data_IF_503056078083
#
_entry.id   IF_503056078083
#
_cell.length_a   1.000
_cell.length_b   1.000
_cell.length_c   1.000
_cell.angle_alpha   90.00
_cell.angle_beta   90.00
_cell.angle_gamma   90.00
#
_symmetry.space_group_name_H-M   'P 1'
#
loop_
_entity.id
_entity.type
_entity.pdbx_description
1 polymer ?
#
# COMPACT_ATOMS: atom_id res chain seq x y z
N UNK A 1 -45.38 -9.51 29.64
CA UNK A 1 -45.06 -8.25 29.06
C UNK A 1 -44.56 -7.95 30.42
N UNK A 2 -42.43 -7.73 29.34
CA UNK A 2 -41.41 -6.89 30.38
C UNK A 2 -40.61 -7.16 29.26
N UNK A 3 -40.48 -7.11 28.03
CA UNK A 3 -39.24 -7.06 26.86
C UNK A 3 -39.61 -5.77 26.18
N UNK A 4 -38.81 -4.69 26.75
CA UNK A 4 -38.37 -3.85 26.04
C UNK A 4 -37.37 -2.91 27.56
N UNK A 5 -36.58 -2.19 27.23
CA UNK A 5 -35.64 -1.73 27.82
C UNK A 5 -34.04 -2.16 28.43
N UNK A 6 -33.67 -3.36 27.95
CA UNK A 6 -32.45 -3.31 28.12
C UNK A 6 -31.47 -3.39 26.98
N UNK A 7 -32.07 -3.04 25.59
CA UNK A 7 -31.39 -2.91 24.20
C UNK A 7 -31.04 -1.92 24.08
N UNK A 8 -31.14 -0.40 24.45
CA UNK A 8 -30.90 0.90 24.36
C UNK A 8 -29.40 1.17 25.12
N UNK A 9 -28.94 0.38 25.83
CA UNK A 9 -27.33 0.89 26.39
C UNK A 9 -26.41 -0.22 25.47
N UNK A 10 -26.68 -0.61 24.79
CA UNK A 10 -25.84 -1.65 24.48
C UNK A 10 -25.57 -1.13 22.80
N UNK A 11 -26.24 -0.15 22.21
CA UNK A 11 -26.28 0.91 20.92
C UNK A 11 -24.56 1.68 21.11
N UNK A 12 -23.94 2.24 21.90
CA UNK A 12 -22.92 2.98 21.97
C UNK A 12 -21.89 1.71 22.32
N UNK A 13 -21.88 0.80 22.85
CA UNK A 13 -20.55 0.10 22.66
C UNK A 13 -20.50 -0.63 21.49
N UNK A 14 -21.17 -1.22 20.70
CA UNK A 14 -21.00 -1.60 19.33
C UNK A 14 -20.40 -0.56 18.14
N UNK A 15 -20.89 0.84 18.23
CA UNK A 15 -20.59 1.76 17.68
C UNK A 15 -19.09 2.17 18.14
N UNK A 16 -18.68 1.77 19.04
CA UNK A 16 -16.85 2.30 19.26
C UNK A 16 -16.01 0.98 18.71
N UNK A 17 -16.94 -0.21 18.82
CA UNK A 17 -16.24 -1.55 18.65
C UNK A 17 -15.91 -1.74 17.11
N UNK A 18 -17.14 -1.04 16.47
CA UNK A 18 -16.80 -0.44 14.53
C UNK A 18 -16.20 0.31 13.87
N UNK A 19 -14.90 0.86 14.60
CA UNK A 19 -14.03 1.67 14.17
C UNK A 19 -12.25 0.89 14.43
N UNK A 20 -12.61 -0.18 14.53
CA UNK A 20 -11.07 -1.59 13.49
C UNK A 20 -11.55 -1.07 12.30
N UNK A 21 -12.14 0.09 11.52
CA UNK A 21 -11.79 0.18 10.15
C UNK A 21 -10.69 0.31 9.85
N UNK A 22 -10.41 -0.57 8.89
CA UNK A 22 -8.81 -0.57 8.68
C UNK A 22 -8.03 0.92 8.11
N UNK A 23 -7.30 0.66 8.79
CA UNK A 23 -6.57 1.77 9.10
C UNK A 23 -6.54 2.22 7.31
N UNK A 24 -7.09 3.82 6.89
CA UNK A 24 -6.48 4.26 5.70
C UNK A 24 -5.38 4.74 5.64
N UNK A 25 -4.36 4.37 5.14
CA UNK A 25 -3.03 4.34 5.01
C UNK A 25 -3.19 5.12 5.02
N UNK A 26 -2.11 6.07 6.35
CA UNK A 26 -1.43 7.33 6.56
C UNK A 26 -1.23 7.66 5.47
N UNK A 27 -1.51 8.80 4.74
CA UNK A 27 -1.30 9.42 3.48
C UNK A 27 0.60 9.90 3.35
N UNK A 28 1.26 9.85 4.19
CA UNK A 28 2.56 9.87 5.23
C UNK A 28 3.35 8.45 5.11
N UNK A 29 2.67 7.57 4.98
CA UNK A 29 3.23 5.81 4.88
C UNK A 29 3.42 5.77 3.87
N UNK A 30 2.62 5.87 2.57
CA UNK A 30 2.41 5.38 1.03
C UNK A 30 3.39 6.46 0.45
N UNK A 31 3.53 7.69 0.89
CA UNK A 31 4.16 8.71 -0.05
C UNK A 31 5.67 7.99 0.57
N UNK A 32 5.79 7.85 1.83
CA UNK A 32 7.41 7.86 2.38
C UNK A 32 7.77 6.27 1.41
N UNK A 33 7.31 5.11 1.34
CA UNK A 33 7.52 3.83 0.78
C UNK A 33 7.76 4.01 -0.65
N UNK A 34 6.71 5.06 -1.28
CA UNK A 34 7.31 5.56 -2.88
C UNK A 34 8.66 5.81 -2.63
N UNK A 35 8.81 6.98 -1.91
CA UNK A 35 10.24 7.73 -1.46
C UNK A 35 11.24 6.69 -1.71
N UNK A 36 11.17 5.93 -0.83
CA UNK A 36 12.24 4.76 -0.62
C UNK A 36 12.91 3.89 -2.02
N UNK A 37 11.20 3.77 -2.72
CA UNK A 37 10.86 2.70 -3.77
C UNK A 37 11.63 3.62 -4.67
N UNK A 38 11.62 4.41 -5.19
CA UNK A 38 12.30 5.69 -6.19
C UNK A 38 13.74 5.57 -5.87
N UNK A 39 14.07 6.02 -5.13
CA UNK A 39 15.98 5.92 -4.54
C UNK A 39 16.02 4.38 -4.38
N UNK A 40 15.60 3.55 -4.16
CA UNK A 40 16.16 1.90 -4.78
C UNK A 40 16.74 1.88 -6.28
N UNK A 41 14.99 2.31 -7.17
CA UNK A 41 15.21 2.29 -8.71
C UNK A 41 16.28 3.17 -8.72
N UNK A 42 16.32 4.25 -8.50
CA UNK A 42 17.89 5.01 -9.10
C UNK A 42 19.45 4.91 -8.57
N UNK A 43 19.28 4.08 -7.32
CA UNK A 43 20.47 3.13 -7.10
C UNK A 43 20.96 2.23 -7.56
N UNK A 44 19.67 1.31 -8.47
CA UNK A 44 19.81 0.19 -9.47
C UNK A 44 20.26 1.00 -10.78
N UNK A 45 20.09 2.42 -10.88
CA UNK A 45 20.44 2.88 -12.32
C UNK A 45 19.05 3.11 -13.02
N UNK A 46 17.96 2.77 -12.77
CA UNK A 46 16.81 2.90 -13.49
C UNK A 46 16.51 4.06 -13.34
N UNK A 47 16.18 5.71 -14.06
CA UNK A 47 15.38 6.87 -14.02
C UNK A 47 14.21 6.85 -13.53
N UNK A 48 13.81 7.03 -12.08
CA UNK A 48 12.10 6.95 -11.58
C UNK A 48 11.39 7.81 -12.60
N UNK A 49 11.76 8.69 -13.22
CA UNK A 49 10.70 9.71 -13.95
C UNK A 49 10.51 8.92 -15.20
N UNK A 50 10.58 8.23 -15.84
CA UNK A 50 9.91 7.25 -16.62
C UNK A 50 8.89 6.23 -16.50
N UNK A 51 9.29 5.78 -14.95
CA UNK A 51 8.28 5.19 -14.69
C UNK A 51 7.70 5.59 -13.66
N UNK A 52 6.44 6.17 -13.87
CA UNK A 52 5.21 6.44 -12.80
C UNK A 52 4.74 5.87 -12.12
N UNK A 53 4.38 6.27 -11.33
CA UNK A 53 3.90 4.77 -9.80
C UNK A 53 2.17 4.58 -10.52
N UNK A 54 2.35 3.38 -11.33
CA UNK A 54 1.12 2.91 -11.21
C UNK A 54 0.01 2.22 -10.46
N UNK A 55 0.44 1.72 -9.66
CA UNK A 55 -0.28 0.95 -7.98
C UNK A 55 0.61 0.78 -6.82
N UNK A 56 0.05 1.13 -6.03
CA UNK A 56 0.63 0.71 -4.41
C UNK A 56 -0.27 -0.17 -3.61
N UNK A 57 -0.15 -1.04 -3.21
CA UNK A 57 -0.54 -2.22 -2.03
C UNK A 57 -0.04 -2.23 -1.10
N UNK A 58 -0.48 -2.46 0.15
CA UNK A 58 -0.23 -2.32 1.62
C UNK A 58 -0.52 -4.08 2.10
N UNK A 59 0.30 -5.11 1.82
CA UNK A 59 -0.35 -6.03 2.61
C UNK A 59 0.39 -6.38 3.23
N UNK A 60 -0.34 -7.48 3.99
CA UNK A 60 -0.26 -7.40 5.74
C UNK A 60 1.29 -7.43 6.08
N UNK A 61 2.30 -8.32 5.53
CA UNK A 61 3.44 -8.32 4.98
C UNK A 61 4.82 -7.84 4.57
N UNK A 62 4.21 -6.86 3.44
CA UNK A 62 4.84 -6.36 2.61
C UNK A 62 4.15 -5.24 1.74
N UNK A 63 5.30 -3.77 1.41
CA UNK A 63 4.69 -2.67 0.62
C UNK A 63 4.71 -3.39 -1.04
N UNK A 64 3.87 -3.40 -1.60
CA UNK A 64 4.46 -3.81 -3.27
C UNK A 64 3.70 -2.31 -3.79
N UNK A 65 4.90 -1.66 -4.64
CA UNK A 65 4.72 -0.66 -5.57
C UNK A 65 5.07 -1.43 -6.97
N UNK A 66 3.93 -1.04 -7.75
CA UNK A 66 3.83 -0.77 -9.57
C UNK A 66 4.79 -0.01 -10.00
N UNK A 67 5.53 0.56 -10.40
CA UNK A 67 5.90 1.41 -11.61
C UNK A 67 5.54 0.63 -12.61
N UNK A 68 5.18 1.96 -14.27
CA UNK A 68 4.64 1.32 -15.25
C UNK A 68 5.52 2.87 -16.24
N UNK A 69 6.43 2.12 -17.53
CA UNK A 69 6.62 2.81 -18.22
C UNK A 69 5.96 3.93 -18.56
N UNK A 70 6.26 5.26 -19.10
CA UNK A 70 5.43 6.27 -19.54
C UNK A 70 5.32 5.88 -20.78
N UNK A 71 6.16 4.74 -21.50
CA UNK A 71 6.26 5.32 -23.20
C UNK A 71 5.24 4.24 -24.10
N UNK A 72 4.97 4.55 -24.93
CA UNK A 72 3.97 3.45 -26.04
C UNK A 72 4.68 2.57 -26.26
N UNK A 73 5.91 1.64 -26.31
CA UNK A 73 6.79 0.75 -26.65
C UNK A 73 6.11 -0.31 -25.92
N UNK A 74 6.25 -1.62 -26.14
CA UNK A 74 5.48 -2.76 -25.67
C UNK A 74 4.92 -2.93 -24.25
N UNK A 75 3.62 -3.20 -23.72
CA UNK A 75 3.62 -3.72 -22.52
C UNK A 75 4.36 -4.98 -22.21
N UNK A 76 5.29 -4.68 -21.19
CA UNK A 76 6.09 -5.68 -21.02
C UNK A 76 7.62 -5.15 -20.03
N UNK A 77 7.41 -3.91 -19.75
CA UNK A 77 8.60 -3.80 -18.81
C UNK A 77 7.77 -2.52 -16.92
N UNK A 78 6.91 -2.92 -16.81
CA UNK A 78 6.47 -2.81 -15.55
C UNK A 78 7.73 -3.43 -14.31
N UNK A 79 7.83 -2.50 -13.12
CA UNK A 79 8.91 -2.47 -12.45
C UNK A 79 7.85 -2.66 -10.88
N UNK A 80 8.13 -4.16 -10.78
CA UNK A 80 7.53 -4.01 -8.97
C UNK A 80 8.54 -4.16 -8.21
N UNK A 81 8.15 -3.22 -6.94
CA UNK A 81 8.98 -3.30 -6.16
C UNK A 81 8.90 -3.91 -4.75
N UNK A 82 9.32 -4.43 -4.03
CA UNK A 82 8.36 -4.79 -2.85
C UNK A 82 9.39 -4.40 -1.88
N UNK A 83 8.83 -4.12 -0.70
CA UNK A 83 9.68 -4.17 0.74
C UNK A 83 8.67 -4.80 1.78
N UNK A 84 9.40 -5.39 2.35
CA UNK A 84 9.20 -6.39 3.61
C UNK A 84 8.76 -5.65 4.13
N UNK A 85 7.89 -5.38 5.16
CA UNK A 85 7.84 -4.86 6.34
C UNK A 85 8.37 -5.51 7.62
N UNK A 86 9.26 -6.65 7.65
CA UNK A 86 9.37 -7.37 8.62
C UNK A 86 11.03 -7.05 8.59
N UNK A 87 11.95 -7.75 7.80
CA UNK A 87 13.17 -7.19 7.67
C UNK A 87 13.32 -5.89 7.02
N UNK A 88 12.61 -4.90 6.62
CA UNK A 88 12.91 -4.14 5.38
C UNK A 88 13.67 -4.39 3.83
N UNK A 89 14.02 -5.43 4.08
CA UNK A 89 14.11 -5.95 2.90
C UNK A 89 13.55 -5.11 1.62
N UNK A 90 14.35 -4.62 0.45
CA UNK A 90 13.73 -4.40 -0.60
C UNK A 90 14.25 -5.40 -1.96
N UNK A 91 13.08 -5.67 -2.90
CA UNK A 91 13.40 -6.41 -4.12
C UNK A 91 12.87 -5.56 -5.39
N UNK A 92 13.59 -5.94 -6.15
CA UNK A 92 12.78 -5.80 -7.08
C UNK A 92 12.54 -6.42 -8.31
N UNK A 93 11.46 -6.94 -9.19
CA UNK A 93 10.96 -7.71 -9.90
C UNK A 93 11.06 -6.89 -11.45
N UNK A 94 11.46 -7.18 -12.28
CA UNK A 94 11.28 -6.61 -13.48
C UNK A 94 10.06 -7.69 -14.41
N UNK A 95 8.98 -6.98 -14.47
CA UNK A 95 8.11 -7.75 -16.34
C UNK A 95 8.97 -7.82 -17.00
N UNK A 96 9.42 -9.12 -17.85
CA UNK A 96 9.46 -9.04 -19.49
C UNK A 96 8.12 -9.68 -20.10
#
# INVERSE_FOLDING_TARGET
MLVRHYYWLILPFILSLGCLREKPLTHDETGHVIEIAKRFLVKEGIRADDFPVAYVTNLKESWIIIFSERSPHPPGSDLTVKISKDDGQISLIRGD
#
